data_IF_125572795256
#
_entry.id   IF_125572795256
#
_cell.length_a   1.000
_cell.length_b   1.000
_cell.length_c   1.000
_cell.angle_alpha   90.00
_cell.angle_beta   90.00
_cell.angle_gamma   90.00
#
_symmetry.space_group_name_H-M   'P 1'
#
loop_
_entity.id
_entity.type
_entity.pdbx_description
1 polymer ?
#
# COMPACT_ATOMS: atom_id res chain seq x y z
N UNK A 1 -10.85 0.69 1.50
CA UNK A 1 -10.86 2.56 3.11
C UNK A 1 -9.87 3.03 2.44
N UNK A 2 -9.85 4.69 2.44
CA UNK A 2 -8.96 5.34 2.07
C UNK A 2 -8.47 5.73 3.53
N UNK A 3 -6.73 5.44 3.65
CA UNK A 3 -6.50 6.23 5.07
C UNK A 3 -5.91 7.43 4.63
N UNK A 4 -5.35 7.77 3.25
CA UNK A 4 -4.68 9.32 3.12
C UNK A 4 -5.08 9.39 1.52
N UNK A 5 -5.77 10.45 1.54
CA UNK A 5 -6.11 11.42 -0.08
C UNK A 5 -4.83 11.86 -0.74
N UNK A 6 -4.19 11.43 -1.63
CA UNK A 6 -3.25 12.36 -2.32
C UNK A 6 -3.80 13.31 -3.45
N UNK A 7 -2.79 13.22 -4.21
CA UNK A 7 -3.30 14.01 -5.45
C UNK A 7 -3.69 13.51 -6.52
N UNK A 8 -4.63 14.22 -7.02
CA UNK A 8 -5.56 13.55 -8.37
C UNK A 8 -4.47 13.33 -9.20
N UNK A 9 -4.00 14.02 -9.58
CA UNK A 9 -2.99 13.64 -10.98
C UNK A 9 -2.21 13.46 -10.94
N UNK A 10 -1.54 12.55 -10.20
CA UNK A 10 -0.01 12.26 -9.59
C UNK A 10 0.88 11.62 -8.46
N UNK A 11 0.22 11.30 -7.72
CA UNK A 11 0.39 10.87 -6.47
C UNK A 11 0.97 8.58 -6.46
N UNK A 12 1.82 8.70 -5.69
CA UNK A 12 2.28 7.50 -5.68
C UNK A 12 1.07 6.83 -5.13
N UNK A 13 0.70 5.39 -5.33
CA UNK A 13 -0.20 4.78 -4.27
C UNK A 13 0.28 3.40 -3.74
N UNK A 14 -0.27 3.43 -2.55
CA UNK A 14 -0.01 2.38 -1.62
C UNK A 14 -1.20 1.99 -1.44
N UNK A 15 -1.32 0.46 -2.03
CA UNK A 15 -2.51 -0.16 -1.04
C UNK A 15 -2.37 -1.32 -0.17
N UNK A 16 -2.81 -1.27 0.99
CA UNK A 16 -2.28 -2.43 2.25
C UNK A 16 -3.61 -3.62 2.06
N UNK A 17 -3.04 -4.38 1.66
CA UNK A 17 -3.66 -5.95 1.95
C UNK A 17 -3.89 -6.80 2.73
N UNK A 18 -4.67 -6.55 3.90
CA UNK A 18 -5.10 -6.93 5.58
C UNK A 18 -5.99 -7.81 5.45
N UNK A 19 -6.25 -8.81 6.35
CA UNK A 19 -7.53 -9.93 6.67
C UNK A 19 -7.64 -9.82 8.34
N UNK A 20 -9.20 -9.59 8.65
CA UNK A 20 -9.19 -9.20 10.04
C UNK A 20 -8.29 -8.24 10.50
N UNK A 21 -8.20 -7.02 9.87
CA UNK A 21 -6.70 -5.81 10.64
C UNK A 21 -5.94 -6.53 10.75
N UNK A 22 -5.43 -7.46 10.69
CA UNK A 22 -4.09 -7.91 10.55
C UNK A 22 -3.46 -8.59 9.57
N UNK A 23 -2.04 -9.11 9.63
CA UNK A 23 -1.21 -10.12 8.49
C UNK A 23 -1.27 -9.18 7.50
N UNK A 24 -0.61 -7.49 7.36
CA UNK A 24 -1.00 -6.60 6.36
C UNK A 24 0.39 -6.04 5.46
N UNK A 25 0.27 -6.16 4.32
CA UNK A 25 1.03 -6.25 3.41
C UNK A 25 1.23 -5.16 2.61
N UNK A 26 1.79 -4.61 2.10
CA UNK A 26 2.12 -2.87 1.24
C UNK A 26 2.49 -3.42 0.16
N UNK A 27 1.66 -3.33 -0.91
CA UNK A 27 1.88 -2.65 -2.47
C UNK A 27 2.46 -1.46 -2.77
N UNK A 28 2.87 -1.13 -3.66
CA UNK A 28 3.35 0.16 -4.36
C UNK A 28 3.04 -0.16 -5.48
N UNK A 29 2.24 0.96 -6.30
CA UNK A 29 2.30 0.72 -8.06
C UNK A 29 3.63 1.46 -8.45
N UNK A 30 4.84 0.38 -9.19
CA UNK A 30 5.57 1.03 -9.65
C UNK A 30 5.76 1.65 -11.53
N UNK A 31 5.97 2.09 -11.73
CA UNK A 31 5.60 2.84 -13.47
C UNK A 31 7.17 1.43 -13.78
N UNK A 32 6.90 0.93 -15.07
CA UNK A 32 7.80 -0.34 -15.52
C UNK A 32 8.40 0.96 -16.74
N UNK A 33 9.54 -0.16 -17.66
CA UNK A 33 10.11 0.74 -19.00
C UNK A 33 9.56 0.19 -20.13
N UNK A 34 8.60 -0.63 -20.26
CA UNK A 34 7.63 -0.82 -20.87
C UNK A 34 5.92 -0.04 -20.87
N UNK A 35 6.20 0.67 -20.14
CA UNK A 35 4.92 1.76 -19.74
C UNK A 35 3.70 1.02 -19.17
N UNK A 36 4.04 -0.03 -18.58
CA UNK A 36 2.63 -0.82 -17.64
C UNK A 36 3.06 -0.49 -16.41
N UNK A 37 1.83 -0.57 -15.41
CA UNK A 37 2.41 0.26 -14.19
C UNK A 37 2.47 -1.64 -13.46
N UNK A 38 3.60 -1.69 -12.61
CA UNK A 38 3.70 -3.28 -12.33
C UNK A 38 3.51 -2.99 -10.25
N UNK A 39 2.48 -3.80 -9.99
CA UNK A 39 2.88 -3.92 -8.14
C UNK A 39 3.79 -4.29 -7.84
N UNK A 40 4.28 -3.50 -6.79
CA UNK A 40 5.45 -4.66 -5.99
C UNK A 40 5.38 -5.14 -4.47
N UNK A 41 5.28 -5.48 -3.59
CA UNK A 41 5.44 -5.96 -2.49
C UNK A 41 6.53 -5.24 -1.81
N UNK A 42 6.23 -3.93 -0.85
CA UNK A 42 7.09 -3.70 -0.49
C UNK A 42 7.55 -3.63 0.90
N UNK A 43 6.77 -4.38 1.31
CA UNK A 43 6.50 -4.67 2.90
C UNK A 43 5.71 -5.32 3.52
N UNK A 44 5.75 -6.20 4.58
CA UNK A 44 5.20 -7.47 5.13
C UNK A 44 5.18 -7.38 6.90
N UNK A 45 3.96 -7.19 7.25
CA UNK A 45 4.01 -6.85 8.56
C UNK A 45 4.45 -7.90 9.75
N UNK A 46 5.37 -7.67 10.31
CA UNK A 46 5.82 -8.34 11.13
C UNK A 46 4.91 -8.28 12.17
N UNK A 47 4.63 -9.37 12.80
CA UNK A 47 3.40 -9.91 13.64
C UNK A 47 3.86 -9.70 15.38
N UNK A 48 5.19 -9.37 15.16
CA UNK A 48 5.78 -9.39 16.87
C UNK A 48 6.27 -7.75 17.06
N UNK A 49 6.31 -6.86 15.63
CA UNK A 49 6.57 -5.28 15.43
C UNK A 49 5.33 -4.13 14.51
N UNK A 50 4.43 -4.68 14.51
CA UNK A 50 2.91 -4.16 13.90
C UNK A 50 3.52 -2.69 14.02
N UNK A 51 4.12 -2.13 15.11
CA UNK A 51 4.14 -0.52 15.07
C UNK A 51 5.29 -0.21 13.97
N UNK A 52 6.48 -1.11 13.99
CA UNK A 52 6.95 -0.86 12.53
C UNK A 52 6.15 -0.60 11.46
N UNK A 53 5.62 -1.30 10.89
CA UNK A 53 4.49 -1.26 9.95
C UNK A 53 3.72 0.81 9.78
N UNK A 54 3.22 0.64 11.28
CA UNK A 54 2.58 1.77 11.06
C UNK A 54 3.32 3.27 10.80
N UNK A 55 4.74 3.28 11.83
CA UNK A 55 5.68 4.37 11.41
C UNK A 55 6.31 4.41 10.39
N UNK A 56 6.33 2.92 9.09
CA UNK A 56 6.75 3.88 8.13
C UNK A 56 5.95 4.24 6.97
N UNK A 57 4.66 3.84 7.01
CA UNK A 57 3.07 4.78 6.46
C UNK A 57 3.72 6.19 7.11
N UNK A 58 3.57 6.07 8.47
CA UNK A 58 3.74 7.51 9.11
C UNK A 58 4.86 8.63 8.37
N UNK A 59 5.77 7.80 8.01
CA UNK A 59 7.26 8.55 7.02
C UNK A 59 6.75 8.60 5.76
N UNK A 60 6.09 8.03 4.74
CA UNK A 60 5.75 8.08 3.94
C UNK A 60 4.60 8.98 3.87
N UNK A 61 3.89 9.49 4.73
CA UNK A 61 3.01 10.38 4.44
C UNK A 61 3.83 11.92 4.21
N UNK A 62 4.43 11.63 5.55
CA UNK A 62 5.50 12.93 6.15
C UNK A 62 6.77 13.47 4.41
N UNK A 63 7.18 12.29 3.84
CA UNK A 63 7.67 12.71 2.77
C UNK A 63 7.13 12.76 1.61
N UNK A 64 5.74 12.39 1.57
CA UNK A 64 4.86 12.56 -0.19
C UNK A 64 3.41 13.23 0.56
N UNK A 65 3.06 14.07 0.70
CA UNK A 65 2.03 14.37 0.99
C UNK A 65 0.70 14.08 -0.13
N UNK A 66 1.14 13.77 -1.05
CA UNK A 66 0.49 13.56 -2.13
C UNK A 66 0.16 12.05 -2.56
N UNK A 67 0.89 11.00 -1.60
CA UNK A 67 0.40 9.78 -1.35
C UNK A 67 -0.86 9.67 -0.89
N UNK A 68 -1.44 8.18 -1.92
CA UNK A 68 -2.74 7.74 -1.82
C UNK A 68 -1.98 6.52 -0.55
N UNK A 69 -2.93 6.28 0.24
CA UNK A 69 -3.04 4.89 0.63
C UNK A 69 -4.56 4.68 1.07
N UNK A 70 -4.68 3.59 0.41
CA UNK A 70 -5.70 2.35 0.24
C UNK A 70 -5.90 1.07 1.17
N UNK A 71 -6.67 0.92 2.03
CA UNK A 71 -6.47 0.05 2.72
C UNK A 71 -7.96 -1.36 2.20
N UNK A 72 -7.43 -2.50 1.98
CA UNK A 72 -8.30 -3.37 1.59
C UNK A 72 -8.15 -4.57 2.89
N UNK A 73 -9.37 -5.02 3.75
CA UNK A 73 -9.35 -5.75 4.60
C UNK A 73 -10.58 -6.82 4.15
N UNK A 74 -9.95 -7.39 3.39
CA UNK A 74 -10.57 -8.45 2.80
C UNK A 74 -9.73 -9.81 2.37
N UNK A 75 -10.21 -10.92 2.04
CA UNK A 75 -9.69 -11.76 1.80
C UNK A 75 -9.54 -12.24 0.63
N UNK A 76 -7.97 -12.24 0.59
CA UNK A 76 -7.28 -11.95 -0.69
C UNK A 76 -7.64 -10.80 -1.51
N UNK A 77 -7.24 -10.12 -1.02
CA UNK A 77 -7.27 -8.20 -1.66
C UNK A 77 -6.12 -8.46 -2.54
N UNK A 78 -5.15 -9.47 -2.91
CA UNK A 78 -4.47 -9.04 -3.75
C UNK A 78 -5.09 -9.58 -5.55
N UNK A 79 -6.29 -9.69 -5.46
CA UNK A 79 -6.88 -10.14 -6.68
C UNK A 79 -7.67 -8.97 -7.19
N UNK A 80 -7.66 -8.15 -5.78
CA UNK A 80 -8.70 -6.72 -6.60
C UNK A 80 -7.93 -5.55 -7.31
N UNK A 81 -6.32 -5.97 -7.09
CA UNK A 81 -5.30 -4.62 -7.58
C UNK A 81 -4.25 -5.49 -8.85
N UNK A 82 -4.84 -6.98 -9.42
CA UNK A 82 -4.42 -7.59 -10.18
C UNK A 82 -3.00 -8.20 -10.30
N UNK A 83 -2.67 -8.80 -8.75
CA UNK A 83 -1.70 -9.28 -8.50
C UNK A 83 -1.58 -10.93 -8.89
N UNK A 84 -2.56 -11.48 -8.93
CA UNK A 84 -2.85 -13.10 -8.93
C UNK A 84 -3.61 -13.51 -10.51
#
# INVERSE_FOLDING_TARGET
>A
MVLNKGERDGGTILVICAERGGNRRLFERMPSSDGHRKWRLNRHEDIDNSEEFDEYLTRRRAQDPDLWIIELDIANGERFIGLT
#
